data_IF_708753680311
#
_entry.id   IF_708753680311
#
_cell.length_a   1.000
_cell.length_b   1.000
_cell.length_c   1.000
_cell.angle_alpha   90.00
_cell.angle_beta   90.00
_cell.angle_gamma   90.00
#
_symmetry.space_group_name_H-M   'P 1'
#
loop_
_entity.id
_entity.type
_entity.pdbx_description
1 polymer ?
#
# COMPACT_ATOMS: atom_id res chain seq x y z
N UNK A 1 24.04 19.26 6.58
CA UNK A 1 23.56 18.53 5.21
C UNK A 1 22.97 19.63 3.87
N UNK A 2 23.53 20.04 2.81
CA UNK A 2 22.61 21.11 2.21
C UNK A 2 20.99 20.37 1.63
N UNK A 3 20.14 21.12 1.64
CA UNK A 3 18.65 20.54 1.52
C UNK A 3 19.11 20.42 0.01
N UNK A 4 18.05 19.19 -0.06
CA UNK A 4 18.17 18.25 -2.16
C UNK A 4 16.26 18.27 -2.29
N UNK A 5 15.99 18.37 -3.12
CA UNK A 5 14.33 18.42 -3.47
C UNK A 5 14.81 17.39 -4.95
N UNK A 6 14.13 16.20 -4.15
CA UNK A 6 13.56 15.13 -5.15
C UNK A 6 12.57 14.93 -5.98
N UNK A 7 12.40 14.68 -7.06
CA UNK A 7 11.31 15.02 -7.96
C UNK A 7 10.85 13.35 -8.51
N UNK A 8 9.29 13.01 -8.00
CA UNK A 8 8.62 11.54 -8.58
C UNK A 8 7.43 12.13 -9.34
N UNK A 9 6.57 10.66 -8.72
CA UNK A 9 5.01 10.79 -9.08
C UNK A 9 4.02 11.40 -8.57
N UNK A 10 3.74 12.49 -8.36
CA UNK A 10 2.52 12.52 -7.45
C UNK A 10 1.44 11.93 -7.59
N UNK A 11 1.02 11.05 -6.37
CA UNK A 11 0.08 10.88 -5.51
C UNK A 11 -0.57 10.76 -4.61
N UNK A 12 -1.81 10.43 -4.19
CA UNK A 12 -2.91 10.89 -2.91
C UNK A 12 -2.49 12.26 -2.64
N UNK A 13 -2.12 13.61 -3.41
CA UNK A 13 -2.54 14.48 -3.07
C UNK A 13 -1.88 15.29 -1.89
N UNK A 14 -2.24 16.51 -1.42
CA UNK A 14 -1.81 16.73 -0.20
C UNK A 14 -0.40 17.13 0.25
N UNK A 15 0.17 17.70 1.16
CA UNK A 15 1.07 18.07 1.61
C UNK A 15 1.45 16.99 3.13
N UNK A 16 2.59 17.13 3.30
CA UNK A 16 2.94 16.17 4.55
C UNK A 16 4.48 16.74 4.69
N UNK A 17 4.27 17.20 6.10
CA UNK A 17 5.80 17.35 6.68
C UNK A 17 6.20 16.64 8.21
N UNK A 18 7.39 15.89 8.07
CA UNK A 18 8.09 15.49 9.71
C UNK A 18 9.00 14.39 9.36
N UNK A 19 9.83 13.40 10.15
CA UNK A 19 10.80 12.90 10.30
C UNK A 19 10.50 11.61 9.06
N UNK A 20 11.47 11.34 8.64
CA UNK A 20 11.64 9.76 7.83
C UNK A 20 11.36 8.66 8.10
N UNK A 21 10.32 7.79 7.80
CA UNK A 21 10.57 6.40 8.96
C UNK A 21 10.93 5.66 7.11
N UNK A 22 12.09 4.90 7.47
CA UNK A 22 13.61 4.30 6.26
C UNK A 22 12.53 3.13 6.87
N UNK A 23 11.83 2.49 6.07
CA UNK A 23 10.96 1.11 5.97
C UNK A 23 11.41 0.69 5.24
N UNK A 24 12.51 -0.60 5.15
CA UNK A 24 12.75 -1.91 4.03
C UNK A 24 12.02 -3.36 4.86
N UNK A 25 11.12 -4.00 3.88
CA UNK A 25 10.94 -5.02 4.13
C UNK A 25 11.84 -6.13 4.83
N UNK A 26 11.59 -6.63 6.12
CA UNK A 26 12.54 -7.85 6.60
C UNK A 26 12.60 -8.50 5.79
N UNK A 27 14.27 -9.26 5.05
CA UNK A 27 14.09 -10.30 5.22
C UNK A 27 14.37 -11.65 6.37
N UNK A 28 13.37 -12.20 6.48
CA UNK A 28 13.73 -13.45 7.70
C UNK A 28 14.58 -14.21 7.66
N UNK A 29 15.77 -14.26 8.61
CA UNK A 29 16.94 -14.97 8.58
C UNK A 29 16.21 -16.23 9.05
N UNK A 30 15.75 -17.18 8.21
CA UNK A 30 15.77 -18.34 8.73
C UNK A 30 16.07 -18.98 9.93
N UNK A 31 16.38 -19.79 10.63
CA UNK A 31 17.14 -20.24 11.46
C UNK A 31 17.36 -21.69 11.21
N UNK A 32 18.31 -21.88 10.89
CA UNK A 32 18.87 -23.62 10.98
C UNK A 32 18.18 -24.25 12.20
N UNK A 33 17.64 -25.10 11.56
CA UNK A 33 16.92 -26.33 12.48
C UNK A 33 17.01 -27.46 11.58
N UNK A 34 17.22 -29.00 12.51
CA UNK A 34 16.71 -30.04 12.04
C UNK A 34 15.50 -30.10 11.16
N UNK A 35 15.29 -31.08 10.07
CA UNK A 35 14.23 -31.14 9.23
C UNK A 35 13.35 -31.82 9.69
N UNK A 36 11.83 -31.82 10.40
CA UNK A 36 10.81 -32.51 10.88
C UNK A 36 10.22 -33.64 9.70
N UNK A 37 9.73 -34.79 10.13
CA UNK A 37 9.00 -35.64 8.90
C UNK A 37 7.34 -34.38 8.22
N UNK A 38 8.23 -35.04 7.04
CA UNK A 38 7.38 -34.58 5.99
C UNK A 38 5.73 -33.79 6.41
N UNK A 39 5.33 -34.83 7.33
CA UNK A 39 3.77 -34.51 7.50
C UNK A 39 3.63 -33.44 8.28
N UNK A 40 4.16 -33.65 8.96
CA UNK A 40 5.00 -32.23 10.46
C UNK A 40 4.85 -31.16 9.50
N UNK A 41 6.09 -31.09 9.06
CA UNK A 41 6.19 -29.71 8.19
C UNK A 41 5.57 -29.23 7.18
N UNK A 42 4.68 -30.71 6.70
CA UNK A 42 3.27 -30.41 5.91
C UNK A 42 1.89 -29.60 6.26
N UNK A 43 1.65 -30.17 8.14
CA UNK A 43 0.97 -29.40 8.57
C UNK A 43 0.97 -28.34 9.29
N UNK A 44 2.63 -27.78 9.69
CA UNK A 44 2.66 -26.85 10.08
C UNK A 44 2.49 -25.23 8.88
N UNK A 45 2.67 -25.58 7.38
CA UNK A 45 2.25 -24.76 6.23
C UNK A 45 1.28 -25.11 6.23
N UNK A 46 0.31 -25.76 6.23
CA UNK A 46 -1.08 -25.91 6.02
C UNK A 46 -1.73 -24.63 7.10
N UNK A 47 -1.29 -24.96 8.47
CA UNK A 47 -1.96 -23.97 9.24
C UNK A 47 -1.04 -22.27 9.36
N UNK A 48 -0.22 -22.35 8.31
CA UNK A 48 0.22 -21.02 8.59
C UNK A 48 -0.49 -19.97 7.76
N UNK A 49 -0.51 -21.23 6.62
CA UNK A 49 -1.71 -20.37 5.12
C UNK A 49 -3.12 -20.23 5.48
N UNK A 50 -3.60 -21.07 6.43
CA UNK A 50 -5.03 -20.63 6.82
C UNK A 50 -5.31 -19.42 7.61
N UNK A 51 -3.67 -19.02 8.45
CA UNK A 51 -3.61 -18.48 9.61
C UNK A 51 -3.42 -17.12 8.78
N UNK A 52 -3.08 -17.15 7.19
CA UNK A 52 -2.48 -16.03 6.45
C UNK A 52 -3.67 -15.65 5.69
N UNK A 53 -4.70 -16.04 5.38
CA UNK A 53 -5.62 -16.54 4.96
C UNK A 53 -6.60 -15.67 6.25
N UNK A 54 -6.77 -15.45 7.12
CA UNK A 54 -7.13 -14.95 8.48
C UNK A 54 -6.48 -13.35 8.19
N UNK A 55 -5.78 -13.08 7.86
CA UNK A 55 -5.23 -11.64 8.12
C UNK A 55 -5.23 -10.99 7.15
N UNK A 56 -5.15 -11.68 5.96
CA UNK A 56 -5.73 -11.06 4.92
C UNK A 56 -6.82 -10.55 4.51
N UNK A 57 -7.96 -11.79 5.11
CA UNK A 57 -9.58 -10.96 5.53
C UNK A 57 -9.61 -10.04 6.65
N UNK A 58 -8.82 -9.74 7.26
CA UNK A 58 -8.87 -8.28 8.36
C UNK A 58 -8.26 -7.74 7.50
N UNK A 59 -7.34 -7.24 6.74
CA UNK A 59 -7.13 -6.38 5.92
C UNK A 59 -8.33 -5.75 4.99
N UNK A 60 -8.84 -6.56 4.36
CA UNK A 60 -9.64 -6.64 3.12
C UNK A 60 -10.87 -6.12 3.85
N UNK A 61 -11.12 -6.16 5.29
CA UNK A 61 -12.54 -5.48 6.00
C UNK A 61 -12.24 -4.07 6.20
N UNK A 62 -10.76 -4.05 6.67
CA UNK A 62 -10.61 -2.89 7.07
C UNK A 62 -10.58 -1.41 6.34
N UNK A 63 -10.03 -2.29 4.62
CA UNK A 63 -10.19 -1.51 3.36
C UNK A 63 -11.37 -1.15 2.98
N UNK A 64 -12.50 -2.25 3.02
CA UNK A 64 -13.88 -1.88 2.63
C UNK A 64 -14.58 -1.15 3.90
N UNK A 65 -14.20 -0.90 4.90
CA UNK A 65 -14.90 0.13 6.06
C UNK A 65 -14.36 1.57 5.42
N UNK A 66 -12.83 1.22 5.13
CA UNK A 66 -12.19 2.79 4.83
C UNK A 66 -13.25 4.09 3.41
N UNK A 67 -14.01 2.92 2.92
CA UNK A 67 -15.17 3.32 1.40
C UNK A 67 -13.72 2.75 -0.01
N UNK A 68 -13.30 1.76 0.66
CA UNK A 68 -11.79 1.49 -0.78
C UNK A 68 -12.56 -0.28 -1.17
N UNK A 69 -13.60 -0.56 -1.45
CA UNK A 69 -13.98 -1.67 -1.40
C UNK A 69 -13.12 -2.36 -2.69
N UNK A 70 -13.09 -1.71 -4.13
CA UNK A 70 -12.20 -2.53 -4.99
C UNK A 70 -10.67 -2.60 -4.85
N UNK A 71 -10.41 -1.74 -3.95
CA UNK A 71 -9.16 -2.15 -4.04
C UNK A 71 -8.84 -3.46 -3.00
N UNK A 72 -9.95 -3.46 -2.33
CA UNK A 72 -10.16 -4.31 -0.94
C UNK A 72 -10.23 -6.18 -2.12
N UNK A 73 -10.75 -5.97 -3.08
CA UNK A 73 -10.81 -7.29 -3.48
C UNK A 73 -9.53 -8.03 -4.20
N UNK A 74 -8.22 -7.10 -4.11
CA UNK A 74 -6.76 -7.63 -4.59
C UNK A 74 -6.59 -8.79 -3.57
N UNK A 75 -7.11 -9.19 -2.10
CA UNK A 75 -7.20 -9.49 -1.11
C UNK A 75 -7.78 -11.20 -1.35
N UNK A 76 -8.75 -11.14 -2.13
CA UNK A 76 -9.38 -12.45 -2.71
C UNK A 76 -8.19 -13.22 -3.65
N UNK A 77 -7.96 -12.50 -4.35
CA UNK A 77 -6.89 -12.64 -5.23
C UNK A 77 -5.95 -13.56 -4.97
N UNK A 78 -5.02 -12.85 -3.59
CA UNK A 78 -4.00 -13.25 -2.51
C UNK A 78 -4.00 -14.63 -1.79
N UNK A 79 -5.71 -14.46 -1.57
CA UNK A 79 -6.12 -15.91 -1.22
C UNK A 79 -6.44 -16.97 -1.50
N UNK A 80 -6.23 -16.77 -3.08
CA UNK A 80 -6.43 -17.51 -4.32
C UNK A 80 -5.43 -18.18 -4.91
N UNK A 81 -4.25 -17.27 -4.40
CA UNK A 81 -2.89 -17.67 -4.47
C UNK A 81 -2.51 -18.73 -3.40
N UNK A 82 -2.79 -18.22 -2.08
CA UNK A 82 -2.29 -18.98 -1.22
C UNK A 82 -3.18 -20.71 -0.92
N UNK A 83 -4.19 -20.97 -2.28
CA UNK A 83 -5.13 -22.26 -2.12
C UNK A 83 -4.62 -22.92 -3.40
N UNK A 84 -3.94 -22.56 -4.21
CA UNK A 84 -2.99 -22.97 -5.35
C UNK A 84 -2.80 -23.98 -5.41
N UNK A 85 -2.77 -25.28 -5.83
CA UNK A 85 -2.02 -26.66 -5.33
C UNK A 85 -0.73 -26.46 -5.99
N UNK A 86 -0.31 -25.58 -6.82
CA UNK A 86 1.30 -25.49 -7.47
C UNK A 86 2.38 -25.29 -6.46
N UNK A 87 1.67 -24.13 -5.74
CA UNK A 87 2.69 -23.60 -4.44
C UNK A 87 2.73 -25.02 -3.30
N UNK A 88 1.87 -25.39 -3.23
CA UNK A 88 1.86 -26.67 -1.55
C UNK A 88 2.32 -27.68 -2.15
N UNK A 89 2.95 -28.10 -3.26
CA UNK A 89 3.10 -29.25 -4.31
C UNK A 89 4.82 -28.89 -4.60
N UNK A 90 4.70 -27.31 -4.98
CA UNK A 90 6.58 -26.95 -4.90
C UNK A 90 7.54 -27.08 -3.42
N UNK A 91 6.39 -26.67 -1.99
CA UNK A 91 6.86 -26.79 -0.73
C UNK A 91 6.68 -27.99 -0.35
N UNK A 92 5.72 -28.94 -0.66
CA UNK A 92 6.03 -30.35 -0.44
C UNK A 92 7.07 -31.10 -0.94
N UNK A 93 7.66 -31.34 -2.54
CA UNK A 93 9.12 -31.71 -3.16
C UNK A 93 9.85 -30.81 -2.26
N UNK A 94 10.17 -29.91 -1.96
CA UNK A 94 11.65 -29.12 -1.09
C UNK A 94 11.46 -29.43 0.21
N UNK A 95 10.50 -30.10 1.26
CA UNK A 95 10.23 -30.71 2.31
C UNK A 95 11.18 -32.11 2.11
N UNK A 96 10.46 -32.98 1.14
CA UNK A 96 11.05 -34.08 0.91
C UNK A 96 12.46 -34.31 0.26
N UNK A 97 12.95 -33.26 -0.07
CA UNK A 97 14.24 -32.83 -0.82
C UNK A 97 14.77 -32.00 0.65
N UNK A 98 14.68 -32.44 1.62
CA UNK A 98 14.72 -31.88 3.34
C UNK A 98 15.83 -30.33 4.04
N UNK A 99 14.12 -30.02 2.96
CA UNK A 99 14.12 -28.48 3.56
C UNK A 99 13.54 -28.19 4.64
N UNK A 100 13.67 -27.33 5.44
CA UNK A 100 12.23 -26.72 6.13
C UNK A 100 11.31 -26.21 5.95
N UNK A 101 10.53 -26.25 6.73
CA UNK A 101 9.17 -25.77 5.96
C UNK A 101 9.09 -23.93 5.49
N UNK A 102 9.91 -23.61 6.60
CA UNK A 102 10.06 -22.23 5.93
C UNK A 102 10.91 -22.16 4.90
N UNK A 103 12.36 -22.25 4.83
CA UNK A 103 12.61 -22.49 3.64
C UNK A 103 12.42 -22.59 2.33
N UNK A 104 11.42 -24.07 2.48
CA UNK A 104 10.82 -24.93 1.55
C UNK A 104 9.66 -23.27 0.98
N UNK A 105 9.09 -22.91 1.41
CA UNK A 105 7.96 -21.86 1.46
C UNK A 105 8.86 -20.52 0.70
N UNK A 106 10.10 -20.29 1.01
CA UNK A 106 10.70 -19.16 0.79
C UNK A 106 11.25 -19.09 -0.99
N UNK A 107 11.83 -20.33 -1.05
CA UNK A 107 12.36 -20.73 -2.30
C UNK A 107 11.03 -21.28 -3.10
N UNK A 108 9.94 -21.41 -3.00
CA UNK A 108 9.00 -22.14 -3.96
C UNK A 108 8.41 -20.59 -4.27
N UNK A 109 7.97 -19.92 -3.47
CA UNK A 109 7.51 -18.15 -3.83
C UNK A 109 8.70 -17.63 -4.91
N UNK A 110 10.14 -17.52 -4.51
CA UNK A 110 10.93 -17.23 -5.17
C UNK A 110 10.74 -17.68 -6.55
N UNK A 111 10.83 -18.77 -6.59
CA UNK A 111 10.84 -19.65 -8.30
C UNK A 111 9.95 -18.94 -8.89
N UNK A 112 8.48 -19.13 -8.23
CA UNK A 112 7.15 -18.65 -9.09
C UNK A 112 6.95 -16.92 -9.28
N UNK A 113 7.86 -16.19 -8.46
CA UNK A 113 7.79 -15.18 -8.91
C UNK A 113 9.12 -14.59 -9.60
N UNK A 114 9.79 -15.21 -9.86
CA UNK A 114 11.02 -15.49 -11.00
C UNK A 114 10.42 -16.00 -12.49
N UNK A 115 9.68 -16.42 -12.48
CA UNK A 115 8.65 -17.03 -13.65
C UNK A 115 7.87 -16.07 -13.75
N UNK A 116 7.34 -15.23 -13.36
CA UNK A 116 6.37 -14.08 -13.56
C UNK A 116 7.47 -12.96 -13.93
N UNK A 117 8.58 -12.80 -13.45
CA UNK A 117 10.03 -11.44 -13.97
C UNK A 117 9.90 -11.67 -15.30
N UNK A 118 10.37 -13.31 -15.58
CA UNK A 118 10.46 -14.13 -16.51
C UNK A 118 9.63 -13.56 -17.91
N UNK A 119 8.32 -12.95 -17.77
CA UNK A 119 7.77 -12.68 -18.99
C UNK A 119 7.20 -11.19 -19.31
N UNK A 120 8.57 -10.54 -18.51
CA UNK A 120 8.75 -9.12 -19.37
C UNK A 120 7.74 -7.89 -19.48
N UNK A 121 6.17 -8.29 -18.62
CA UNK A 121 5.08 -7.75 -18.52
C UNK A 121 5.06 -7.09 -17.45
N UNK A 122 4.71 -5.76 -17.29
CA UNK A 122 4.16 -4.68 -16.22
C UNK A 122 3.00 -5.68 -15.22
N UNK A 123 2.24 -6.61 -15.82
CA UNK A 123 1.19 -7.09 -15.26
C UNK A 123 1.72 -8.05 -14.13
N UNK A 124 2.92 -9.00 -14.61
CA UNK A 124 3.05 -10.01 -14.39
C UNK A 124 4.54 -9.70 -13.59
N UNK A 125 5.43 -8.45 -13.52
CA UNK A 125 5.63 -7.94 -12.48
C UNK A 125 5.21 -7.53 -11.14
N UNK A 126 3.80 -7.10 -11.45
CA UNK A 126 2.90 -6.87 -10.15
C UNK A 126 2.74 -7.83 -10.03
N UNK A 127 2.45 -9.31 -10.32
CA UNK A 127 1.87 -10.55 -9.38
C UNK A 127 3.28 -11.02 -8.95
N UNK A 128 4.42 -10.77 -9.60
CA UNK A 128 5.67 -11.57 -8.82
C UNK A 128 5.89 -11.19 -7.59
N UNK A 129 5.60 -9.01 -7.25
CA UNK A 129 5.59 -8.38 -6.01
C UNK A 129 4.36 -9.32 -4.96
N UNK A 130 3.34 -9.39 -5.49
CA UNK A 130 2.33 -10.03 -4.95
C UNK A 130 2.64 -11.38 -4.18
N UNK A 131 3.19 -12.69 -4.98
CA UNK A 131 3.62 -13.56 -4.74
C UNK A 131 4.64 -13.48 -3.41
N UNK A 132 5.85 -12.63 -3.84
CA UNK A 132 6.81 -12.49 -3.23
C UNK A 132 6.15 -12.23 -1.32
N UNK A 133 4.67 -10.90 -1.50
CA UNK A 133 4.12 -10.71 0.20
C UNK A 133 3.87 -11.57 0.51
N UNK A 134 3.23 -12.47 -0.16
CA UNK A 134 2.95 -14.02 0.56
C UNK A 134 3.53 -15.09 1.10
N UNK A 135 4.78 -15.15 0.64
CA UNK A 135 5.70 -15.74 0.42
C UNK A 135 6.20 -15.19 2.23
N UNK A 136 6.62 -14.39 1.98
CA UNK A 136 6.93 -13.29 3.62
C UNK A 136 6.13 -13.46 4.05
N UNK A 137 4.54 -13.61 4.08
CA UNK A 137 3.78 -13.35 5.35
C UNK A 137 3.73 -14.98 5.84
N UNK A 138 3.88 -16.13 4.97
CA UNK A 138 3.61 -17.32 5.64
C UNK A 138 5.03 -17.31 6.44
N UNK A 139 6.03 -17.46 5.68
CA UNK A 139 7.27 -18.05 6.41
C UNK A 139 7.83 -16.74 7.80
N UNK A 140 7.03 -15.57 7.72
CA UNK A 140 6.63 -14.61 9.07
C UNK A 140 5.87 -15.38 10.37
N UNK A 141 4.58 -16.05 9.70
CA UNK A 141 3.69 -17.02 10.26
C UNK A 141 4.54 -18.49 10.86
N UNK A 142 5.35 -18.96 9.99
CA UNK A 142 5.73 -20.19 10.77
C UNK A 142 7.13 -19.68 11.24
N UNK A 143 7.44 -18.82 11.12
CA UNK A 143 8.66 -18.10 12.57
C UNK A 143 7.90 -18.03 13.72
N UNK A 144 7.00 -17.45 14.05
CA UNK A 144 5.92 -16.97 15.10
C UNK A 144 6.15 -15.73 15.31
N UNK A 145 6.64 -15.11 14.23
CA UNK A 145 6.93 -13.48 14.55
C UNK A 145 5.94 -12.93 14.10
N UNK A 146 5.67 -11.84 15.15
CA UNK A 146 5.14 -10.68 15.29
C UNK A 146 4.87 -10.04 13.62
N UNK A 147 3.31 -9.43 13.76
CA UNK A 147 3.56 -8.36 12.39
C UNK A 147 4.27 -7.09 12.69
N UNK A 148 5.71 -7.02 12.63
CA UNK A 148 6.62 -6.10 12.75
C UNK A 148 6.70 -5.19 11.08
N UNK A 149 5.29 -5.05 10.78
CA UNK A 149 4.91 -4.19 10.04
C UNK A 149 5.00 -2.99 10.02
N UNK A 150 4.50 -1.25 9.27
CA UNK A 150 4.55 -0.53 9.60
C UNK A 150 3.75 0.16 10.94
N UNK A 151 3.27 -1.23 11.71
CA UNK A 151 2.66 -0.98 12.94
C UNK A 151 3.34 -0.71 13.98
N UNK A 152 4.58 -0.96 13.22
CA UNK A 152 5.81 -0.68 15.02
C UNK A 152 6.47 1.26 14.78
N UNK A 153 5.15 1.97 14.52
CA UNK A 153 5.38 3.72 14.12
C UNK A 153 4.45 3.79 15.23
N UNK A 154 5.79 4.60 16.17
CA UNK A 154 5.03 5.32 17.09
C UNK A 154 4.81 6.36 17.34
N UNK A 155 5.20 7.11 16.44
CA UNK A 155 5.19 8.59 15.96
C UNK A 155 4.90 8.89 15.22
N UNK A 156 4.42 10.71 14.61
CA UNK A 156 4.08 11.12 13.08
C UNK A 156 5.33 11.17 12.41
N UNK A 157 5.25 10.34 11.14
CA UNK A 157 6.21 10.17 10.11
C UNK A 157 6.04 10.13 8.94
N UNK A 158 6.93 10.64 7.84
CA UNK A 158 6.80 10.00 6.45
C UNK A 158 7.72 9.20 5.91
N UNK A 159 6.70 7.83 5.57
CA UNK A 159 7.42 6.88 5.46
C UNK A 159 8.33 6.78 3.93
N UNK A 160 9.43 6.03 4.12
CA UNK A 160 10.50 6.21 2.90
C UNK A 160 10.51 4.67 2.62
N UNK A 161 10.41 4.25 1.52
CA UNK A 161 10.43 2.62 1.18
C UNK A 161 10.81 2.06 -0.37
N UNK A 162 10.84 1.23 -0.69
CA UNK A 162 11.51 0.50 -1.88
C UNK A 162 9.50 0.77 -3.03
N UNK A 163 8.48 -0.08 -2.25
CA UNK A 163 7.45 -0.22 -2.74
C UNK A 163 6.77 -0.43 -1.23
N UNK A 164 5.11 -0.45 -1.92
CA UNK A 164 4.40 -0.78 -0.38
C UNK A 164 3.33 -1.80 -1.20
N UNK A 165 3.61 -3.28 -0.45
CA UNK A 165 2.52 -4.23 -0.86
C UNK A 165 1.46 -3.64 -0.10
N UNK A 166 0.52 -4.35 -1.06
CA UNK A 166 -1.21 -4.24 -0.47
C UNK A 166 -0.96 -4.31 1.49
N UNK A 167 -0.37 -5.18 1.62
CA UNK A 167 -0.08 -5.94 3.43
C UNK A 167 0.51 -4.29 3.75
N UNK A 168 1.45 -4.17 3.83
CA UNK A 168 2.10 -3.02 4.50
C UNK A 168 1.22 -1.66 4.10
N UNK A 169 0.74 -1.20 3.28
CA UNK A 169 -0.28 0.18 3.16
C UNK A 169 -1.64 -0.50 3.84
N UNK A 170 -2.30 -1.46 3.84
CA UNK A 170 -3.28 -2.06 4.88
C UNK A 170 -2.42 -2.22 6.57
N UNK A 171 -2.05 -2.26 6.78
CA UNK A 171 -1.26 -2.04 8.23
C UNK A 171 -0.96 -0.53 8.68
N UNK A 172 -1.05 0.18 7.43
CA UNK A 172 -0.64 2.07 8.01
C UNK A 172 -1.91 2.23 9.06
N UNK A 173 -0.79 3.14 10.13
CA UNK A 173 -2.30 3.96 10.92
C UNK A 173 -2.10 5.29 10.42
N UNK A 174 -3.16 5.60 9.99
CA UNK A 174 -3.39 7.20 8.65
C UNK A 174 -3.06 8.11 9.94
N UNK A 175 -3.09 8.39 11.46
CA UNK A 175 -2.83 8.61 12.48
C UNK A 175 -1.49 9.51 13.00
N UNK A 176 -0.67 8.26 12.28
CA UNK A 176 0.76 8.32 12.46
C UNK A 176 1.98 8.57 11.43
N UNK A 177 0.99 7.88 10.09
CA UNK A 177 1.29 7.91 8.58
C UNK A 177 0.85 9.46 8.16
N UNK A 178 1.60 10.21 8.53
CA UNK A 178 1.57 11.90 7.90
C UNK A 178 1.80 12.05 5.83
N UNK A 179 2.50 10.92 5.42
CA UNK A 179 2.65 10.60 4.05
C UNK A 179 3.33 10.08 3.77
N UNK A 180 3.81 9.04 2.40
CA UNK A 180 4.82 8.11 1.99
C UNK A 180 5.05 8.74 0.69
N UNK A 181 6.95 7.97 0.54
CA UNK A 181 7.54 8.24 -1.33
C UNK A 181 8.10 6.58 -1.28
N UNK A 182 7.83 6.41 -2.50
CA UNK A 182 8.66 4.97 -2.69
C UNK A 182 9.69 5.55 -3.85
N UNK A 183 10.79 4.35 -3.69
CA UNK A 183 11.65 4.29 -4.63
C UNK A 183 10.86 3.65 -6.23
N UNK A 184 10.59 2.64 -6.17
CA UNK A 184 9.99 2.46 -7.23
C UNK A 184 7.91 2.92 -7.03
N UNK A 185 7.28 2.29 -8.44
CA UNK A 185 6.08 2.34 -8.65
C UNK A 185 5.27 3.45 -9.61
N UNK A 186 4.35 3.62 -10.08
CA UNK A 186 3.71 4.63 -10.88
C UNK A 186 2.52 5.00 -10.88
N UNK A 187 1.82 5.72 -11.72
CA UNK A 187 0.01 6.22 -11.33
C UNK A 187 -0.60 4.73 -11.45
N UNK A 188 -0.60 3.71 -11.30
CA UNK A 188 -1.12 2.65 -11.48
C UNK A 188 -0.76 1.99 -10.50
N UNK A 189 0.16 1.75 -9.43
CA UNK A 189 0.85 0.70 -8.25
C UNK A 189 -0.05 0.61 -7.69
N UNK A 190 -0.15 -0.71 -6.89
CA UNK A 190 -1.16 -0.91 -5.56
C UNK A 190 -0.72 -0.05 -4.39
N UNK A 191 0.38 0.76 -4.07
CA UNK A 191 1.26 1.78 -3.89
C UNK A 191 0.45 3.26 -4.01
N UNK A 192 0.07 3.26 -5.16
CA UNK A 192 -0.09 4.82 -5.91
C UNK A 192 -2.31 4.83 -5.52
N UNK A 193 -2.52 3.88 -5.76
CA UNK A 193 -4.05 3.37 -5.50
C UNK A 193 -4.58 4.05 -4.34
N UNK A 194 -3.78 3.10 -3.49
CA UNK A 194 -4.19 3.19 -2.54
C UNK A 194 -4.21 4.28 -1.15
N UNK A 195 -2.85 5.37 -1.87
CA UNK A 195 -2.75 6.85 -1.22
C UNK A 195 -3.71 7.61 -1.38
N UNK A 196 -4.46 7.42 -2.97
CA UNK A 196 -5.56 8.24 -3.26
C UNK A 196 -7.00 7.56 -2.31
N UNK A 197 -7.19 6.01 -2.09
CA UNK A 197 -8.33 6.33 -1.43
C UNK A 197 -8.37 6.31 0.11
N UNK A 198 -7.02 6.38 1.13
CA UNK A 198 -6.69 6.77 1.80
C UNK A 198 -6.46 7.92 2.49
N UNK A 199 -6.08 8.83 1.34
CA UNK A 199 -6.36 10.32 1.41
C UNK A 199 -4.87 10.70 1.51
N UNK A 200 -4.11 9.98 2.03
CA UNK A 200 -2.54 10.06 2.51
C UNK A 200 -1.87 10.44 1.61
N UNK A 201 -0.87 11.44 1.67
CA UNK A 201 0.13 12.25 0.80
C UNK A 201 1.27 11.31 0.71
N UNK A 202 1.31 11.11 -1.40
CA UNK A 202 2.39 10.42 -1.18
C UNK A 202 3.23 10.80 -2.95
N UNK A 203 4.43 10.75 -2.88
CA UNK A 203 5.29 10.49 -4.08
C UNK A 203 5.95 8.96 -4.55
N UNK A 204 5.71 8.88 -5.65
CA UNK A 204 5.93 7.57 -6.31
C UNK A 204 7.23 7.48 -6.93
N UNK A 205 8.27 6.67 -7.06
CA UNK A 205 8.91 6.29 -8.61
C UNK A 205 10.15 7.32 -7.96
N UNK A 206 11.01 7.83 -6.71
CA UNK A 206 11.65 8.88 -6.64
C UNK A 206 13.43 8.06 -7.20
N UNK A 207 13.46 6.67 -7.37
CA UNK A 207 14.89 6.07 -7.75
C UNK A 207 15.36 5.56 -6.67
N UNK A 208 15.88 4.34 -6.54
CA UNK A 208 16.62 3.51 -5.28
C UNK A 208 17.45 4.40 -4.89
N UNK A 209 18.43 5.17 -6.09
CA UNK A 209 19.72 5.84 -5.74
C UNK A 209 19.25 7.08 -4.46
N UNK A 210 18.00 7.51 -4.84
CA UNK A 210 17.88 8.66 -3.97
C UNK A 210 17.25 8.48 -2.51
N UNK A 211 15.72 7.37 -2.81
CA UNK A 211 15.45 6.76 -1.32
C UNK A 211 17.15 6.42 -0.42
N UNK A 212 17.62 5.68 -1.03
CA UNK A 212 18.93 5.13 -0.28
C UNK A 212 19.87 6.25 0.39
N UNK A 213 19.60 7.40 0.40
CA UNK A 213 20.41 8.46 0.88
C UNK A 213 19.42 9.44 2.08
N UNK A 214 17.97 8.68 1.95
CA UNK A 214 17.41 9.09 3.29
C UNK A 214 17.43 8.55 4.68
N UNK A 215 17.48 9.17 5.66
CA UNK A 215 18.11 8.23 7.00
C UNK A 215 16.78 8.29 7.29
N UNK A 216 16.77 7.50 8.51
CA UNK A 216 15.41 7.22 9.80
C UNK A 216 15.60 9.04 10.83
N UNK A 217 14.90 9.48 10.95
CA UNK A 217 14.36 10.91 11.35
C UNK A 217 15.18 12.39 10.85
N UNK A 218 15.63 12.16 9.21
CA UNK A 218 15.82 13.05 8.12
C UNK A 218 14.38 13.92 8.10
N UNK A 219 14.74 15.45 8.64
CA UNK A 219 13.72 15.74 8.08
C UNK A 219 13.20 15.97 6.50
N UNK A 220 11.80 15.93 6.42
CA UNK A 220 10.95 15.65 5.18
C UNK A 220 9.86 16.88 5.26
N UNK A 221 9.81 17.08 4.10
CA UNK A 221 8.97 18.09 3.20
C UNK A 221 8.65 17.33 1.71
N UNK A 222 7.29 16.75 2.07
CA UNK A 222 6.25 16.20 0.71
C UNK A 222 5.49 16.81 -0.08
N UNK A 223 5.60 16.74 -0.99
CA UNK A 223 3.97 17.25 -1.52
C UNK A 223 3.58 16.56 -2.40
N UNK A 224 2.54 15.84 -2.27
CA UNK A 224 2.03 14.96 -3.14
C UNK A 224 1.17 15.44 -4.19
N UNK A 225 0.97 16.87 -4.23
CA UNK A 225 0.41 17.47 -5.51
C UNK A 225 1.05 17.56 -6.61
N UNK A 226 2.40 17.95 -6.39
CA UNK A 226 3.62 18.30 -7.11
C UNK A 226 4.63 17.58 -7.42
N UNK A 227 4.21 16.03 -6.94
CA UNK A 227 5.07 15.22 -6.80
C UNK A 227 6.72 15.40 -6.70
N UNK A 228 6.77 16.57 -5.13
CA UNK A 228 8.44 16.49 -4.74
C UNK A 228 8.53 16.19 -3.30
N UNK A 229 9.38 15.53 -3.03
CA UNK A 229 10.30 15.54 -1.71
C UNK A 229 11.34 16.78 -1.45
N UNK A 230 11.07 17.48 -0.40
CA UNK A 230 12.53 17.89 0.01
C UNK A 230 13.18 17.15 1.26
N UNK A 231 14.45 16.69 1.23
CA UNK A 231 15.52 15.79 2.13
C UNK A 231 16.08 17.03 2.73
N UNK A 232 16.25 17.09 4.10
CA UNK A 232 17.20 17.73 5.24
C UNK A 232 16.23 19.27 4.97
N UNK A 233 14.96 19.27 4.92
CA UNK A 233 14.48 20.76 4.77
C UNK A 233 14.70 21.52 6.26
N UNK A 234 15.01 22.94 5.49
CA UNK A 234 15.49 23.59 6.28
C UNK A 234 13.81 24.19 7.07
N UNK A 235 14.35 25.04 8.50
CA UNK A 235 12.97 25.41 9.06
C UNK A 235 12.65 26.31 8.36
N UNK A 236 12.63 27.20 7.16
CA UNK A 236 12.22 28.04 6.44
C UNK A 236 11.44 27.47 5.55
N UNK A 237 11.88 25.88 5.13
CA UNK A 237 10.93 25.20 4.25
C UNK A 237 10.14 24.66 4.70
N UNK A 238 10.25 24.02 5.79
CA UNK A 238 9.16 22.68 7.07
C UNK A 238 7.87 24.70 7.07
N UNK A 239 8.39 25.47 7.31
CA UNK A 239 7.32 26.74 7.79
C UNK A 239 6.55 26.72 6.69
N UNK A 240 6.97 27.15 5.04
CA UNK A 240 6.72 27.29 4.09
C UNK A 240 5.56 25.92 3.94
N UNK A 241 6.04 24.94 3.50
CA UNK A 241 5.35 23.90 3.36
C UNK A 241 3.95 23.31 4.77
N UNK A 242 4.59 23.97 5.57
CA UNK A 242 3.16 23.71 6.94
C UNK A 242 2.04 24.98 6.84
N UNK A 243 2.26 26.15 5.64
CA UNK A 243 1.74 27.31 5.68
C UNK A 243 0.57 26.72 4.69
N UNK A 244 1.45 26.24 3.57
CA UNK A 244 0.65 25.17 2.12
C UNK A 244 -0.67 24.30 2.86
N UNK A 245 0.19 23.01 3.74
CA UNK A 245 -0.70 22.25 3.94
C UNK A 245 -1.89 23.16 4.78
N UNK A 246 -1.60 24.07 5.42
CA UNK A 246 -3.00 24.94 5.78
C UNK A 246 -3.53 25.48 4.86
N UNK A 247 -3.26 25.99 3.94
CA UNK A 247 -4.13 26.86 2.94
C UNK A 247 -4.79 25.14 1.88
N UNK A 248 -4.22 24.90 1.90
CA UNK A 248 -5.30 23.55 1.29
C UNK A 248 -6.04 22.68 2.28
N UNK A 249 -6.16 22.83 3.33
CA UNK A 249 -6.78 22.24 4.30
C UNK A 249 -7.89 23.22 4.56
N UNK A 250 -7.53 24.85 4.52
CA UNK A 250 -8.95 25.66 4.65
C UNK A 250 -9.60 25.62 3.06
N UNK A 251 -8.64 25.72 2.06
CA UNK A 251 -9.58 25.77 0.88
C UNK A 251 -10.41 24.27 0.57
N UNK A 252 -9.83 23.02 1.29
CA UNK A 252 -10.57 21.59 0.88
C UNK A 252 -12.00 22.00 1.41
N UNK A 253 -12.11 22.19 3.08
CA UNK A 253 -12.87 22.59 3.89
C UNK A 253 -14.07 23.64 3.61
N UNK A 254 -13.23 24.63 2.41
CA UNK A 254 -14.29 25.37 2.15
C UNK A 254 -15.05 25.43 0.89
N UNK A 255 -14.30 24.39 0.34
CA UNK A 255 -14.95 23.53 -0.77
C UNK A 255 -16.44 22.43 -0.35
N UNK A 256 -16.25 21.63 1.03
CA UNK A 256 -16.75 20.87 1.37
C UNK A 256 -17.94 21.57 1.54
N UNK A 257 -17.94 23.37 2.08
CA UNK A 257 -18.91 23.40 3.02
C UNK A 257 -19.70 23.94 1.56
N UNK A 258 -19.48 24.23 0.42
CA UNK A 258 -20.09 24.57 -0.55
C UNK A 258 -20.70 23.65 -1.95
N UNK A 259 -20.32 22.11 -1.15
CA UNK A 259 -20.26 20.87 -1.91
C UNK A 259 -22.04 20.40 -2.04
N UNK A 260 -22.80 20.93 -0.98
CA UNK A 260 -24.23 21.17 -1.49
C UNK A 260 -25.12 22.03 -2.70
N UNK A 261 -24.15 23.00 -3.07
CA UNK A 261 -24.49 23.97 -3.88
C UNK A 261 -24.95 23.77 -5.31
N UNK A 262 -25.65 24.16 -5.34
CA UNK A 262 -25.99 24.13 -7.73
C UNK A 262 -24.92 24.56 -8.34
N UNK A 263 -24.38 23.26 -8.73
CA UNK A 263 -23.44 23.86 -9.90
C UNK A 263 -24.18 24.95 -11.12
N UNK A 264 -23.73 25.91 -11.40
CA UNK A 264 -23.82 27.15 -11.75
C UNK A 264 -23.04 27.73 -12.55
N UNK A 265 -23.12 28.02 -13.91
CA UNK A 265 -21.41 28.95 -14.01
C UNK A 265 -21.68 30.54 -13.64
N UNK A 266 -20.52 31.07 -13.72
CA UNK A 266 -20.64 32.78 -13.55
C UNK A 266 -21.72 33.71 -14.73
N UNK A 267 -21.90 33.09 -16.05
CA UNK A 267 -23.14 33.30 -16.46
C UNK A 267 -24.77 33.24 -16.09
N UNK A 268 -25.11 31.64 -15.34
CA UNK A 268 -26.51 31.45 -14.28
C UNK A 268 -26.51 30.80 -14.82
N UNK A 269 -26.23 29.31 -15.98
CA UNK A 269 -25.99 28.09 -16.48
C UNK A 269 -25.78 27.06 -16.00
N UNK A 270 -27.10 26.47 -15.40
CA UNK A 270 -26.94 25.31 -14.35
C UNK A 270 -26.41 23.76 -15.15
N UNK A 271 -25.55 22.92 -14.27
CA UNK A 271 -24.90 22.09 -15.24
C UNK A 271 -25.33 20.77 -13.87
N UNK A 272 -26.20 19.56 -14.00
CA UNK A 272 -25.76 18.66 -13.37
C UNK A 272 -24.04 17.95 -12.65
N UNK A 273 -24.39 18.13 -12.02
CA UNK A 273 -22.93 17.06 -11.14
C UNK A 273 -23.23 15.54 -10.66
N UNK A 274 -23.07 14.68 -11.12
CA UNK A 274 -23.61 13.39 -11.03
C UNK A 274 -22.68 12.55 -10.57
N UNK A 275 -22.80 11.20 -9.41
CA UNK A 275 -21.35 10.75 -9.48
C UNK A 275 -21.34 9.08 -10.32
N UNK A 276 -20.33 8.97 -10.57
CA UNK A 276 -20.42 7.40 -10.99
C UNK A 276 -19.91 6.37 -9.79
N UNK A 277 -21.18 5.26 -10.09
CA UNK A 277 -20.36 4.44 -8.43
C UNK A 277 -21.02 2.80 -9.12
N UNK A 278 -20.38 2.33 -8.30
CA UNK A 278 -20.30 0.65 -8.43
C UNK A 278 -20.87 0.35 -7.06
N UNK A 279 -20.74 0.37 -5.70
CA UNK A 279 -21.51 -0.24 -4.61
C UNK A 279 -22.30 0.76 -4.11
N UNK A 280 -22.98 0.35 -2.92
CA UNK A 280 -23.54 1.14 -1.81
C UNK A 280 -22.68 2.02 -1.32
N UNK A 281 -21.53 1.82 -0.93
CA UNK A 281 -20.91 3.08 0.21
C UNK A 281 -20.20 3.92 -0.56
N UNK A 282 -20.17 3.66 -2.13
CA UNK A 282 -19.77 5.01 -3.07
C UNK A 282 -20.74 6.08 -3.29
N UNK A 283 -21.69 5.51 -3.17
CA UNK A 283 -23.22 6.32 -3.34
C UNK A 283 -23.52 6.81 -2.52
N UNK A 284 -23.30 6.17 -1.16
CA UNK A 284 -23.05 7.37 -0.29
C UNK A 284 -22.30 8.40 0.27
N UNK A 285 -21.01 8.07 -0.16
CA UNK A 285 -19.68 9.17 -0.32
C UNK A 285 -20.48 10.48 -1.28
N UNK A 286 -20.69 9.36 -2.13
CA UNK A 286 -21.24 10.49 -3.28
C UNK A 286 -22.15 11.58 -2.95
N UNK A 287 -23.28 11.42 -2.19
CA UNK A 287 -24.15 12.49 -1.56
C UNK A 287 -23.56 13.02 -0.72
N UNK A 288 -22.63 13.07 0.51
CA UNK A 288 -21.74 13.63 1.34
C UNK A 288 -20.80 14.44 0.79
N UNK A 289 -20.40 14.23 -0.79
CA UNK A 289 -19.23 15.08 -1.58
C UNK A 289 -20.43 15.90 -2.66
N UNK A 290 -21.70 15.69 -2.03
CA UNK A 290 -22.80 17.19 -3.01
C UNK A 290 -22.65 16.47 -4.33
N UNK A 291 -22.93 15.29 -4.77
CA UNK A 291 -23.65 15.06 -5.89
C UNK A 291 -24.79 14.76 -5.92
N UNK A 292 -25.22 15.76 -7.32
CA UNK A 292 -26.76 15.71 -7.01
C UNK A 292 -27.91 14.22 -7.81
N UNK A 293 -27.07 13.18 -8.05
CA UNK A 293 -27.58 12.09 -8.82
C UNK A 293 -26.69 10.95 -8.92
N UNK A 294 -27.11 9.82 -9.55
CA UNK A 294 -25.98 8.64 -10.22
C UNK A 294 -25.95 9.17 -11.69
N UNK A 295 -25.42 9.53 -12.42
CA UNK A 295 -24.71 9.66 -14.12
C UNK A 295 -24.51 7.94 -14.32
N UNK A 296 -23.82 7.58 -13.78
CA UNK A 296 -23.56 6.15 -14.01
C UNK A 296 -23.30 5.24 -12.70
N UNK A 297 -24.08 3.90 -13.00
CA UNK A 297 -24.19 2.69 -12.49
C UNK A 297 -23.26 1.74 -13.12
N UNK A 298 -22.14 1.21 -12.43
CA UNK A 298 -21.41 -0.11 -12.96
C UNK A 298 -21.84 -1.48 -11.96
N UNK A 299 -22.53 -2.19 -13.09
CA UNK A 299 -23.27 -3.19 -12.53
C UNK A 299 -22.68 -4.63 -12.79
N UNK A 300 -21.07 -4.46 -13.31
CA UNK A 300 -20.18 -5.06 -13.33
C UNK A 300 -19.39 -5.60 -11.93
N UNK A 301 -19.97 -4.73 -10.64
CA UNK A 301 -19.36 -4.95 -9.25
C UNK A 301 -20.50 -5.42 -8.70
N UNK A 302 -21.84 -5.88 -8.92
CA UNK A 302 -22.92 -6.02 -8.74
C UNK A 302 -23.39 -7.72 -8.18
#
# INVERSE_FOLDING_TARGET
MSEKTLKGIAVGGGIAVGPAYVYRPAHFDIPERAVGATDVEMGQFKAAIEQAKLELSALKEKLERSGASEDAAIFDAHKMILDDPTLASGVKQRVEAGSTVEQAVQDATDEIADQFRAMEDELFAARAADMLDLGRRVVRILLGLPDESLSAISEPCIVVTSDLSPSDTASLDENLVLGFCTSQGGLTSHSAILARTLGIPAVVGLGEDQTALISNGTRLALDGVKGMVVVDASDQTISMYKSAQESLTTRQAAIDAEANEPAITRDGHRVEVAANVGEIESAQQAVELGAEGVGLLRTEFL
#
